data_IF_731300059502
#
_entry.id   IF_731300059502
#
_cell.length_a   1.000
_cell.length_b   1.000
_cell.length_c   1.000
_cell.angle_alpha   90.00
_cell.angle_beta   90.00
_cell.angle_gamma   90.00
#
_symmetry.space_group_name_H-M   'P 1'
#
loop_
_entity.id
_entity.type
_entity.pdbx_description
1 polymer ?
#
# COMPACT_ATOMS: atom_id res chain seq x y z
N UNK A 1 16.44 30.20 24.77
CA UNK A 1 15.42 29.17 24.98
C UNK A 1 14.74 29.87 23.84
N UNK A 2 14.43 29.86 22.53
CA UNK A 2 13.30 30.01 21.42
C UNK A 2 12.14 30.26 22.33
N UNK A 3 11.54 31.70 22.52
CA UNK A 3 10.42 31.75 22.65
C UNK A 3 9.16 32.31 21.98
N UNK A 4 7.75 31.81 21.52
CA UNK A 4 7.05 31.85 21.04
C UNK A 4 6.09 33.31 21.41
N UNK A 5 6.10 34.26 20.90
CA UNK A 5 5.94 35.96 20.98
C UNK A 5 4.52 35.80 20.26
N UNK A 6 4.03 35.41 19.62
CA UNK A 6 3.20 35.32 18.91
C UNK A 6 2.31 33.99 17.83
N UNK A 7 1.48 34.03 17.62
CA UNK A 7 1.16 33.11 16.45
C UNK A 7 -0.21 33.46 16.25
N UNK A 8 -0.50 33.03 14.46
CA UNK A 8 -1.89 33.44 13.51
C UNK A 8 -2.17 32.61 12.64
N UNK A 9 -3.47 32.67 12.03
CA UNK A 9 -3.40 31.97 10.89
C UNK A 9 -3.72 30.14 11.08
N UNK A 10 -3.99 30.13 12.36
CA UNK A 10 -4.14 28.75 13.20
C UNK A 10 -5.14 28.00 12.31
N UNK A 11 -4.74 26.78 11.75
CA UNK A 11 -5.97 25.66 11.22
C UNK A 11 -5.44 24.15 11.53
N UNK A 12 -6.40 23.47 11.81
CA UNK A 12 -6.31 22.23 11.86
C UNK A 12 -5.80 21.31 10.34
N UNK A 13 -5.47 20.67 10.90
CA UNK A 13 -5.36 19.45 9.75
C UNK A 13 -5.98 18.11 9.72
N UNK A 14 -5.99 17.18 9.00
CA UNK A 14 -6.95 16.24 8.68
C UNK A 14 -6.88 14.87 9.79
N UNK A 15 -5.72 15.53 10.66
CA UNK A 15 -5.06 14.07 11.49
C UNK A 15 -5.07 15.03 13.06
N UNK A 16 -5.63 16.30 13.14
CA UNK A 16 -5.52 16.94 14.35
C UNK A 16 -4.34 17.61 14.66
N UNK A 17 -2.98 17.81 13.82
CA UNK A 17 -2.85 18.77 13.84
C UNK A 17 -2.97 20.47 13.86
N UNK A 18 -2.13 20.84 14.26
CA UNK A 18 -2.39 22.74 14.17
C UNK A 18 -1.04 23.31 12.93
N UNK A 19 -1.50 24.00 12.14
CA UNK A 19 -0.64 24.57 11.53
C UNK A 19 -0.80 25.76 11.91
N UNK A 20 0.10 27.04 12.21
CA UNK A 20 0.04 28.03 12.34
C UNK A 20 1.40 28.76 11.64
N UNK A 21 1.15 30.37 11.54
CA UNK A 21 2.37 31.26 11.32
C UNK A 21 2.57 31.95 12.77
N UNK A 22 3.65 31.59 12.86
CA UNK A 22 4.43 31.59 14.36
C UNK A 22 5.46 32.86 14.89
N UNK A 23 5.68 33.43 15.09
CA UNK A 23 6.17 34.56 15.52
C UNK A 23 7.54 34.47 17.15
N UNK A 24 8.65 33.97 16.52
CA UNK A 24 9.83 33.56 17.87
C UNK A 24 10.66 35.05 18.11
N UNK A 25 10.77 35.49 19.57
CA UNK A 25 11.52 36.52 20.00
C UNK A 25 12.96 36.95 19.11
N UNK A 26 13.38 35.83 18.44
CA UNK A 26 14.78 35.86 18.03
C UNK A 26 14.74 36.05 16.39
N UNK A 27 13.73 36.29 15.72
CA UNK A 27 13.30 36.41 14.29
C UNK A 27 12.86 37.39 13.79
N UNK A 28 13.38 38.51 13.24
CA UNK A 28 13.19 39.85 12.43
C UNK A 28 13.95 39.82 11.55
N UNK A 29 13.33 40.34 10.10
CA UNK A 29 14.30 41.32 9.18
C UNK A 29 15.35 41.91 9.58
N UNK A 30 16.02 41.98 8.40
CA UNK A 30 17.07 43.06 8.19
C UNK A 30 16.64 44.80 8.73
N UNK A 31 15.25 45.11 8.80
CA UNK A 31 14.76 46.12 9.24
C UNK A 31 13.85 46.44 10.07
N UNK A 32 14.53 44.88 11.28
CA UNK A 32 13.66 44.76 12.78
C UNK A 32 12.34 44.41 12.32
N UNK A 33 11.56 44.26 11.45
CA UNK A 33 10.32 43.75 11.47
C UNK A 33 10.14 42.35 11.95
N UNK A 34 9.38 41.77 12.74
CA UNK A 34 9.02 40.53 13.05
C UNK A 34 8.70 39.85 11.93
N UNK A 35 9.20 38.55 12.13
CA UNK A 35 9.32 37.39 10.96
C UNK A 35 8.00 36.26 11.49
N UNK A 36 7.27 35.51 9.99
CA UNK A 36 6.69 34.12 10.46
C UNK A 36 6.77 33.46 9.90
N UNK A 37 6.82 32.38 10.97
CA UNK A 37 7.48 31.10 10.13
C UNK A 37 6.18 30.27 9.83
N UNK A 38 5.51 29.28 9.26
CA UNK A 38 4.84 28.32 8.99
C UNK A 38 5.18 27.19 10.06
N UNK A 39 4.96 26.64 11.12
CA UNK A 39 5.11 25.67 11.67
C UNK A 39 3.79 24.46 12.06
N UNK A 40 4.08 23.35 11.95
CA UNK A 40 3.48 22.56 12.66
C UNK A 40 3.50 21.92 13.74
N UNK A 41 1.98 22.23 14.58
CA UNK A 41 2.54 21.82 16.26
C UNK A 41 1.53 20.87 16.41
N UNK A 42 2.03 20.02 16.96
CA UNK A 42 1.25 18.63 17.98
C UNK A 42 1.09 18.94 19.38
N UNK A 43 0.46 17.58 19.83
CA UNK A 43 0.93 17.16 21.25
C UNK A 43 2.42 16.55 21.76
N UNK A 44 2.38 15.93 20.70
CA UNK A 44 3.67 15.01 20.76
C UNK A 44 4.68 15.64 19.85
N UNK A 45 4.94 16.52 19.53
CA UNK A 45 6.39 17.21 18.91
C UNK A 45 7.58 17.30 19.60
N UNK A 46 8.43 16.92 18.85
CA UNK A 46 10.07 16.86 18.93
C UNK A 46 10.39 18.12 19.85
N UNK A 47 9.89 19.16 19.32
CA UNK A 47 10.67 20.27 19.43
C UNK A 47 9.65 21.15 20.96
N UNK A 48 10.52 21.38 21.64
CA UNK A 48 10.19 21.27 23.44
C UNK A 48 9.19 22.61 23.34
N UNK A 49 9.30 23.57 22.35
CA UNK A 49 7.95 24.43 22.33
C UNK A 49 7.18 24.09 21.52
N UNK A 50 7.05 22.85 20.79
CA UNK A 50 5.88 22.39 19.86
C UNK A 50 5.05 21.97 20.92
N UNK A 51 4.74 21.33 21.48
CA UNK A 51 3.79 20.76 22.54
C UNK A 51 3.40 22.06 23.47
N UNK A 52 3.81 23.06 23.70
CA UNK A 52 3.19 24.53 24.30
C UNK A 52 2.54 25.25 23.38
N UNK A 53 3.33 25.13 22.29
CA UNK A 53 2.68 25.73 21.40
C UNK A 53 1.49 25.66 20.98
N UNK A 54 1.20 23.95 21.07
CA UNK A 54 0.08 23.11 20.52
C UNK A 54 -1.16 23.32 21.84
N UNK A 55 -0.95 23.49 22.82
CA UNK A 55 -1.76 23.57 23.83
C UNK A 55 -2.02 25.47 24.17
N UNK A 56 -1.15 26.23 23.46
CA UNK A 56 -1.88 27.53 23.33
C UNK A 56 -2.99 27.61 22.58
N UNK A 57 -2.23 27.20 21.10
CA UNK A 57 -3.37 27.44 20.31
C UNK A 57 -4.86 26.95 20.36
N UNK A 58 -4.86 25.33 21.22
CA UNK A 58 -6.28 24.97 21.48
C UNK A 58 -7.02 25.94 22.88
N UNK A 59 -5.94 26.35 23.59
CA UNK A 59 -6.68 27.32 24.48
C UNK A 59 -7.07 28.23 23.76
N UNK A 60 -6.93 28.89 22.63
CA UNK A 60 -7.67 30.28 22.02
C UNK A 60 -6.69 31.64 22.51
N UNK A 61 -5.27 31.15 23.15
CA UNK A 61 -4.49 32.05 23.45
C UNK A 61 -4.13 32.92 22.43
N UNK A 62 -4.19 32.50 21.26
CA UNK A 62 -3.50 33.37 19.31
C UNK A 62 -5.01 33.62 18.90
N UNK A 63 -6.02 33.15 19.12
CA UNK A 63 -7.31 33.23 18.35
C UNK A 63 -7.75 31.82 18.34
N UNK A 64 -9.00 31.81 17.15
CA UNK A 64 -9.53 30.29 16.71
C UNK A 64 -8.94 29.70 15.69
N UNK A 65 -8.68 28.58 16.54
CA UNK A 65 -8.19 27.39 15.02
C UNK A 65 -8.84 27.23 14.34
N UNK A 66 -9.05 27.57 13.01
CA UNK A 66 -10.01 27.23 12.06
C UNK A 66 -10.09 25.83 11.98
N UNK A 67 -10.99 25.11 11.35
CA UNK A 67 -11.60 24.24 11.25
C UNK A 67 -10.60 23.48 9.93
N UNK A 68 -10.25 21.89 9.46
CA UNK A 68 -9.76 21.83 8.55
C UNK A 68 -11.25 21.52 7.74
N UNK A 69 -11.00 22.02 6.82
CA UNK A 69 -11.88 22.13 5.50
C UNK A 69 -11.37 21.00 3.97
N UNK A 70 -11.75 19.97 3.92
CA UNK A 70 -11.92 19.19 2.78
C UNK A 70 -12.05 19.93 1.29
N UNK A 71 -10.90 20.05 0.56
CA UNK A 71 -11.27 20.52 -1.00
C UNK A 71 -11.75 19.33 -1.82
N UNK A 72 -11.97 19.38 -2.89
CA UNK A 72 -11.77 18.52 -4.54
C UNK A 72 -10.61 18.30 -4.25
N UNK A 73 -9.30 19.02 -4.54
CA UNK A 73 -8.38 18.61 -4.81
C UNK A 73 -7.64 17.68 -3.74
N UNK A 74 -7.99 17.61 -2.59
CA UNK A 74 -7.77 16.70 -1.91
C UNK A 74 -8.43 15.60 -1.53
N UNK A 75 -9.82 15.69 -1.97
CA UNK A 75 -10.40 14.14 -2.36
C UNK A 75 -9.69 13.28 -3.74
N UNK A 76 -9.55 14.04 -4.91
CA UNK A 76 -8.92 13.51 -5.90
C UNK A 76 -7.23 13.28 -5.30
N UNK A 77 -6.34 14.04 -4.65
CA UNK A 77 -5.31 13.39 -4.02
C UNK A 77 -5.48 12.17 -3.52
N UNK A 78 -6.33 12.25 -2.63
CA UNK A 78 -6.67 10.87 -1.32
C UNK A 78 -7.12 9.77 -2.67
N UNK A 79 -7.92 9.72 -3.43
CA UNK A 79 -8.40 8.32 -4.41
C UNK A 79 -7.15 7.73 -5.34
N UNK A 80 -6.45 8.87 -5.45
CA UNK A 80 -5.22 8.68 -6.10
C UNK A 80 -3.99 7.67 -5.65
N UNK A 81 -4.10 8.39 -4.27
CA UNK A 81 -3.19 7.93 -3.25
C UNK A 81 -3.32 6.19 -2.89
N UNK A 82 -4.68 6.22 -2.85
CA UNK A 82 -5.48 5.39 -2.97
C UNK A 82 -5.37 4.00 -4.04
N UNK A 83 -5.56 4.59 -5.35
CA UNK A 83 -5.26 3.94 -6.72
C UNK A 83 -4.07 3.24 -6.76
N UNK A 84 -2.63 3.98 -5.87
CA UNK A 84 -1.44 3.65 -6.07
C UNK A 84 -1.32 2.43 -5.11
N UNK A 85 -1.98 2.34 -3.94
CA UNK A 85 -1.99 1.40 -2.95
C UNK A 85 -2.67 -0.01 -3.59
N UNK A 86 -3.46 0.17 -4.14
CA UNK A 86 -4.67 -0.80 -4.77
C UNK A 86 -3.60 -1.62 -6.07
N UNK A 87 -2.88 -0.68 -6.52
CA UNK A 87 -1.94 -1.07 -7.84
C UNK A 87 -0.84 -1.84 -7.33
N UNK A 88 -0.05 -1.48 -5.78
CA UNK A 88 0.90 -2.00 -5.32
C UNK A 88 0.48 -3.71 -4.66
N UNK A 89 -1.03 -3.72 -4.41
CA UNK A 89 -1.62 -4.66 -3.70
C UNK A 89 -1.67 -5.69 -4.88
N UNK A 90 -2.22 -5.09 -6.18
CA UNK A 90 -2.29 -6.18 -7.29
C UNK A 90 -0.85 -6.76 -7.47
N UNK A 91 0.06 -5.79 -7.95
CA UNK A 91 1.70 -6.28 -7.67
C UNK A 91 1.94 -7.28 -6.49
N UNK A 92 1.80 -6.84 -5.36
CA UNK A 92 2.10 -8.08 -4.20
C UNK A 92 1.29 -9.68 -4.91
N UNK A 93 0.18 -9.21 -5.41
CA UNK A 93 -0.83 -10.93 -5.47
C UNK A 93 -0.24 -11.36 -6.64
N UNK A 94 -0.02 -10.76 -7.93
CA UNK A 94 0.62 -11.11 -9.05
C UNK A 94 2.18 -11.67 -8.86
N UNK A 95 2.88 -11.58 -8.10
CA UNK A 95 4.24 -12.08 -7.45
C UNK A 95 4.03 -13.09 -6.09
N UNK A 96 3.13 -13.52 -5.79
CA UNK A 96 2.86 -14.12 -4.98
C UNK A 96 2.93 -16.04 -5.49
N UNK A 97 3.07 -16.91 -4.86
CA UNK A 97 3.25 -18.14 -5.28
C UNK A 97 1.91 -18.66 -4.21
N UNK A 98 1.66 -20.09 -5.16
CA UNK A 98 -0.04 -20.26 -4.66
C UNK A 98 0.47 -21.74 -4.61
N UNK A 99 -0.43 -22.73 -5.04
CA UNK A 99 -0.75 -24.35 -5.15
C UNK A 99 -1.28 -24.85 -5.98
N UNK A 100 -1.44 -25.67 -6.33
CA UNK A 100 -2.53 -26.89 -7.24
C UNK A 100 -2.29 -27.72 -6.58
N UNK A 101 -3.20 -28.68 -6.61
CA UNK A 101 -3.48 -30.22 -6.31
C UNK A 101 -3.84 -30.87 -7.73
N UNK A 102 -2.58 -32.03 -8.05
CA UNK A 102 -3.08 -32.75 -9.14
C UNK A 102 -2.29 -33.77 -9.01
N UNK A 103 -2.74 -35.23 -8.98
CA UNK A 103 -2.42 -36.84 -8.96
C UNK A 103 -2.29 -37.08 -7.58
N UNK A 104 -2.90 -36.22 -6.39
CA UNK A 104 -2.61 -36.62 -5.11
C UNK A 104 -1.45 -35.76 -4.49
N UNK A 105 -1.30 -34.86 -5.11
CA UNK A 105 0.71 -33.82 -4.83
C UNK A 105 0.15 -32.69 -4.38
N UNK A 106 0.48 -31.74 -4.38
CA UNK A 106 0.34 -30.34 -4.14
C UNK A 106 1.56 -29.41 -4.59
N UNK A 107 1.49 -29.40 -5.80
CA UNK A 107 2.25 -28.49 -6.63
C UNK A 107 2.21 -26.82 -6.68
N UNK A 108 4.19 -26.92 -6.66
CA UNK A 108 4.53 -25.43 -6.53
C UNK A 108 3.64 -24.39 -7.82
N UNK A 109 3.17 -23.13 -7.37
CA UNK A 109 2.63 -22.91 -8.84
C UNK A 109 2.69 -20.82 -8.43
N UNK A 110 4.24 -20.49 -9.20
CA UNK A 110 4.18 -19.44 -9.57
C UNK A 110 5.01 -19.38 -10.82
N UNK A 111 5.33 -17.58 -10.76
CA UNK A 111 6.46 -17.71 -12.24
C UNK A 111 7.81 -18.55 -12.62
N UNK A 112 8.56 -19.00 -11.35
CA UNK A 112 9.75 -19.65 -11.19
C UNK A 112 9.28 -21.37 -11.93
N UNK A 113 8.22 -21.47 -10.94
CA UNK A 113 7.72 -22.54 -11.48
C UNK A 113 7.47 -23.31 -12.20
N UNK A 114 7.01 -22.41 -13.13
CA UNK A 114 6.17 -22.08 -14.64
C UNK A 114 7.50 -22.13 -15.59
N UNK A 115 8.61 -21.33 -15.49
CA UNK A 115 9.87 -21.28 -16.19
C UNK A 115 10.29 -22.94 -16.05
N UNK A 116 10.60 -23.24 -14.59
CA UNK A 116 10.95 -24.77 -14.70
C UNK A 116 10.10 -25.53 -15.24
N UNK A 117 9.21 -25.75 -15.15
CA UNK A 117 8.21 -26.70 -16.26
C UNK A 117 8.17 -26.91 -17.16
N UNK A 118 8.24 -25.55 -18.11
CA UNK A 118 8.56 -24.98 -19.55
C UNK A 118 9.65 -25.83 -19.74
N UNK A 119 10.57 -25.23 -19.61
CA UNK A 119 12.38 -25.75 -19.72
C UNK A 119 12.23 -27.46 -19.46
N UNK A 120 11.12 -28.41 -18.31
CA UNK A 120 11.71 -29.81 -18.44
C UNK A 120 10.53 -30.30 -19.28
N UNK A 121 9.37 -29.65 -19.84
CA UNK A 121 8.64 -29.73 -21.06
C UNK A 121 9.79 -29.82 -22.43
N UNK A 122 10.31 -28.75 -22.73
CA UNK A 122 10.97 -28.92 -23.89
C UNK A 122 12.19 -29.67 -23.54
N UNK A 123 12.56 -30.20 -22.45
CA UNK A 123 13.87 -31.50 -22.59
C UNK A 123 12.52 -33.07 -23.02
N UNK A 124 11.47 -33.36 -22.23
CA UNK A 124 11.06 -34.00 -22.74
C UNK A 124 10.43 -34.05 -24.25
N UNK A 125 9.91 -33.18 -24.88
CA UNK A 125 9.74 -33.43 -26.45
C UNK A 125 11.42 -33.20 -27.05
N UNK A 126 12.17 -33.23 -26.41
CA UNK A 126 13.52 -33.26 -27.56
C UNK A 126 13.96 -35.06 -27.17
N UNK A 127 13.16 -35.66 -26.05
CA UNK A 127 13.66 -36.48 -25.73
C UNK A 127 15.13 -36.71 -24.90
N UNK A 128 15.42 -35.65 -24.44
CA UNK A 128 16.70 -35.62 -23.39
C UNK A 128 16.31 -35.78 -21.84
N UNK A 129 15.24 -36.30 -21.44
CA UNK A 129 14.74 -36.14 -19.82
C UNK A 129 15.40 -37.30 -19.44
N UNK A 130 16.24 -37.23 -18.43
CA UNK A 130 16.41 -38.30 -17.84
C UNK A 130 15.43 -39.45 -17.42
N UNK A 131 15.87 -40.92 -17.38
CA UNK A 131 15.09 -42.16 -16.85
C UNK A 131 14.79 -41.85 -15.76
N UNK A 132 15.59 -41.47 -14.57
CA UNK A 132 15.33 -41.18 -13.23
C UNK A 132 14.62 -39.28 -12.95
N UNK A 133 14.14 -38.98 -13.76
CA UNK A 133 13.69 -37.46 -13.44
C UNK A 133 12.69 -37.78 -12.63
N UNK A 134 12.63 -36.35 -11.96
CA UNK A 134 12.20 -36.82 -10.67
C UNK A 134 11.09 -34.79 -10.70
N UNK A 135 10.32 -34.84 -9.86
CA UNK A 135 9.91 -33.19 -10.13
C UNK A 135 9.73 -33.47 -7.94
N UNK A 136 10.13 -32.16 -7.59
CA UNK A 136 9.81 -31.67 -6.23
C UNK A 136 8.85 -31.48 -5.83
N UNK A 137 7.43 -31.73 -5.18
CA UNK A 137 6.20 -30.97 -5.26
C UNK A 137 6.41 -30.19 -3.75
N UNK A 138 5.20 -29.46 -3.72
CA UNK A 138 4.80 -28.39 -2.42
C UNK A 138 5.36 -28.78 -1.12
N UNK A 139 5.35 -29.94 -0.99
CA UNK A 139 5.50 -30.42 0.47
C UNK A 139 7.04 -31.11 0.30
N UNK A 140 8.21 -31.10 0.00
CA UNK A 140 9.45 -31.24 -0.52
C UNK A 140 9.66 -33.22 -0.94
N UNK A 141 8.67 -33.05 -1.53
CA UNK A 141 8.31 -34.93 -1.68
C UNK A 141 8.89 -34.96 -3.64
N UNK A 142 9.94 -35.53 -3.87
CA UNK A 142 10.47 -36.18 -4.96
C UNK A 142 9.74 -37.15 -5.37
N UNK A 143 8.77 -36.56 -6.63
CA UNK A 143 7.69 -37.58 -7.50
C UNK A 143 8.12 -37.43 -8.55
N UNK A 144 8.52 -39.30 -8.95
CA UNK A 144 8.89 -39.49 -10.67
C UNK A 144 7.83 -39.19 -11.21
N UNK A 145 8.09 -38.39 -12.29
CA UNK A 145 7.17 -37.48 -13.08
C UNK A 145 7.72 -38.27 -14.74
N UNK A 146 6.84 -38.43 -16.02
CA UNK A 146 7.04 -38.43 -16.78
C UNK A 146 6.61 -37.34 -17.85
N UNK A 147 6.97 -37.20 -19.61
CA UNK A 147 6.68 -36.08 -20.14
C UNK A 147 4.61 -35.80 -19.91
N UNK A 148 3.46 -36.99 -20.15
CA UNK A 148 2.25 -37.10 -19.75
C UNK A 148 2.26 -36.00 -18.72
N UNK A 149 3.11 -36.80 -17.72
CA UNK A 149 2.64 -36.00 -16.55
C UNK A 149 2.84 -34.12 -16.34
N UNK A 150 4.27 -34.10 -16.67
CA UNK A 150 4.40 -32.84 -16.80
C UNK A 150 3.63 -32.02 -17.84
N UNK A 151 3.02 -32.30 -19.10
CA UNK A 151 1.61 -31.77 -19.90
C UNK A 151 0.75 -31.39 -19.06
N UNK A 152 0.14 -32.66 -18.01
CA UNK A 152 -0.75 -32.75 -17.43
C UNK A 152 -0.62 -30.92 -16.00
N UNK A 153 0.61 -31.38 -15.51
CA UNK A 153 1.05 -30.52 -15.02
C UNK A 153 0.92 -28.91 -15.57
N UNK A 154 1.77 -28.69 -16.64
CA UNK A 154 2.26 -27.52 -16.71
C UNK A 154 0.46 -26.85 -17.44
N UNK A 155 -0.62 -27.82 -18.18
CA UNK A 155 -1.80 -27.22 -17.69
C UNK A 155 -2.72 -26.85 -16.79
N UNK A 156 -2.45 -27.27 -15.58
CA UNK A 156 -3.42 -27.59 -14.31
C UNK A 156 -2.61 -26.13 -13.58
N UNK A 157 -1.37 -25.59 -13.49
CA UNK A 157 -0.75 -24.47 -13.38
C UNK A 157 -0.77 -23.60 -14.23
N UNK A 158 -1.29 -23.45 -15.54
CA UNK A 158 -1.24 -22.65 -16.42
C UNK A 158 -2.75 -22.04 -16.02
N UNK A 159 -3.65 -23.36 -16.02
CA UNK A 159 -5.09 -22.63 -15.50
C UNK A 159 -5.19 -22.34 -13.84
N UNK A 160 -4.38 -22.51 -12.86
CA UNK A 160 -4.57 -22.23 -11.62
C UNK A 160 -3.90 -20.30 -11.51
N UNK A 161 -3.07 -20.34 -12.84
CA UNK A 161 -2.32 -19.08 -12.39
C UNK A 161 -3.33 -18.47 -13.08
N UNK A 162 -3.99 -18.68 -14.35
CA UNK A 162 -4.82 -17.83 -14.83
C UNK A 162 -6.34 -17.40 -14.51
N UNK A 163 -6.39 -18.52 -13.70
CA UNK A 163 -7.95 -17.95 -12.05
C UNK A 163 -7.55 -16.84 -11.81
N UNK A 164 -6.31 -16.95 -11.32
CA UNK A 164 -5.99 -16.56 -10.07
C UNK A 164 -5.68 -14.94 -10.47
N UNK A 165 -5.32 -14.59 -11.79
CA UNK A 165 -4.93 -13.42 -12.48
C UNK A 165 -6.17 -12.89 -12.53
N UNK A 166 -7.07 -13.31 -13.03
CA UNK A 166 -8.48 -13.02 -13.02
C UNK A 166 -9.19 -12.36 -12.56
N UNK A 167 -8.90 -13.39 -11.24
CA UNK A 167 -9.52 -13.02 -9.70
C UNK A 167 -8.56 -12.04 -9.29
N UNK A 168 -7.44 -11.60 -9.43
CA UNK A 168 -6.86 -10.24 -8.57
C UNK A 168 -7.15 -9.20 -9.46
N UNK A 169 -7.45 -8.96 -10.98
CA UNK A 169 -7.88 -8.34 -12.01
C UNK A 169 -9.41 -7.43 -11.34
N UNK A 170 -10.23 -8.60 -11.17
CA UNK A 170 -11.74 -8.06 -10.85
C UNK A 170 -11.76 -7.38 -9.23
N UNK A 171 -10.85 -7.92 -8.69
CA UNK A 171 -10.89 -7.37 -7.15
C UNK A 171 -9.99 -5.55 -7.78
N UNK A 172 -9.07 -6.06 -8.23
CA UNK A 172 -8.75 -4.62 -8.34
C UNK A 172 -9.46 -3.31 -9.11
N UNK A 173 -10.82 -3.67 -10.09
CA UNK A 173 -11.75 -3.16 -10.67
C UNK A 173 -12.20 -2.78 -9.78
N UNK A 174 -12.92 -3.54 -8.93
CA UNK A 174 -13.33 -3.59 -7.75
C UNK A 174 -13.03 -2.15 -6.71
N UNK A 175 -12.13 -2.32 -5.96
CA UNK A 175 -11.78 -1.89 -5.45
C UNK A 175 -11.60 -0.38 -5.97
N UNK A 176 -11.00 0.10 -6.98
CA UNK A 176 -11.46 1.20 -7.71
C UNK A 176 -12.35 1.88 -8.07
N UNK A 177 -13.36 1.26 -8.34
CA UNK A 177 -14.89 1.64 -8.45
C UNK A 177 -15.33 1.79 -6.98
N UNK A 178 -14.66 1.03 -6.10
CA UNK A 178 -15.53 1.46 -4.19
C UNK A 178 -15.03 3.08 -4.05
N UNK A 179 -13.66 3.04 -4.32
CA UNK A 179 -12.77 4.36 -3.93
C UNK A 179 -13.36 5.61 -4.52
N UNK A 180 -13.96 5.17 -6.12
CA UNK A 180 -14.41 6.88 -6.52
C UNK A 180 -15.95 6.72 -6.28
N UNK A 181 -16.49 6.05 -5.70
CA UNK A 181 -17.49 5.68 -5.31
C UNK A 181 -17.78 6.90 -3.83
N UNK A 182 -16.59 6.99 -3.42
CA UNK A 182 -16.59 7.28 -2.23
C UNK A 182 -16.69 9.12 -1.69
N UNK A 183 -17.66 9.65 -1.18
CA UNK A 183 -17.30 11.21 -1.05
C UNK A 183 -16.81 11.89 0.29
N UNK A 184 -16.61 10.82 1.60
CA UNK A 184 -15.90 11.51 2.44
C UNK A 184 -14.32 10.82 2.26
N UNK A 185 -13.90 12.00 2.77
CA UNK A 185 -12.35 12.23 2.78
C UNK A 185 -11.50 11.35 3.78
N UNK A 186 -11.78 10.92 5.03
CA UNK A 186 -11.98 10.17 5.52
C UNK A 186 -11.80 8.44 5.17
N UNK A 187 -12.99 8.46 4.76
CA UNK A 187 -13.69 7.19 4.19
C UNK A 187 -12.44 6.04 3.02
N UNK A 188 -11.96 7.15 2.30
CA UNK A 188 -11.28 7.29 0.98
C UNK A 188 -9.82 6.60 1.83
N UNK A 189 -9.62 7.79 2.62
CA UNK A 189 -8.46 7.38 3.64
C UNK A 189 -8.22 5.89 4.14
N UNK A 190 -9.74 5.75 5.02
CA UNK A 190 -9.11 4.57 5.73
C UNK A 190 -9.70 3.15 4.87
N UNK A 191 -10.09 3.31 3.65
CA UNK A 191 -10.45 2.49 2.40
C UNK A 191 -9.72 1.37 3.00
N UNK A 192 -10.29 -0.06 2.96
CA UNK A 192 -8.97 -1.41 3.55
C UNK A 192 -8.82 -1.84 2.48
N UNK A 193 -7.20 -1.67 1.46
CA UNK A 193 -6.97 -2.60 0.39
C UNK A 193 -6.62 -3.83 0.99
N UNK A 194 -7.55 -4.89 0.01
CA UNK A 194 -6.92 -6.69 0.06
C UNK A 194 -8.19 -7.21 -0.73
N UNK A 195 -8.33 -8.60 0.35
CA UNK A 195 -9.51 -9.35 -0.46
C UNK A 195 -10.55 -8.92 0.75
N UNK A 196 -11.49 -8.80 0.37
CA UNK A 196 -13.05 -9.15 1.29
C UNK A 196 -12.49 -10.18 2.38
N UNK A 197 -12.90 -9.59 3.60
CA UNK A 197 -13.10 -10.12 4.95
C UNK A 197 -13.97 -11.60 4.75
N UNK A 198 -13.61 -12.59 4.80
CA UNK A 198 -14.28 -14.01 4.86
C UNK A 198 -15.51 -13.65 6.22
N UNK A 199 -16.82 -13.69 5.53
CA UNK A 199 -17.97 -13.51 5.88
C UNK A 199 -18.19 -14.43 6.87
#
# INVERSE_FOLDING_TARGET
MTIITDAKNARYGDNGIITADVRFDDLTSSDGTPLYLPYISTAHDSADFGPQLYSDLKSGKYGEVKPFIVTPEMLDAARLSKQYEINDWRNQQENSSTTFSLNGHRWDCDKASQGRLSASLEAARSNILPANFFWTDADNIDVPVKAADLESMSTAMNTTMFLQGFKIHERQRQMKEEVEALADYQAIKNYVVGWPEEG
#
